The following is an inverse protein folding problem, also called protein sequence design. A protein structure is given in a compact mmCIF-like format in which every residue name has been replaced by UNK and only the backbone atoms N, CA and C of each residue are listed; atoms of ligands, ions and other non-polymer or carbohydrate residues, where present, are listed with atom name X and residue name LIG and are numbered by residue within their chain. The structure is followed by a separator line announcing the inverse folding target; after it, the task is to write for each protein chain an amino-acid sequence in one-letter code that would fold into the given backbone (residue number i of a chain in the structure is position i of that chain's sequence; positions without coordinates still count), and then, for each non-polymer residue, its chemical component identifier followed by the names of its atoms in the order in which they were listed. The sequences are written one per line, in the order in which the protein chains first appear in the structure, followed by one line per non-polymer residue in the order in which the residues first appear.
data_IF_533008102933
#
_entry.id   IF_533008102933
#
_cell.length_a   1.000
_cell.length_b   1.000
_cell.length_c   1.000
_cell.angle_alpha   90.00
_cell.angle_beta   90.00
_cell.angle_gamma   90.00
#
_symmetry.space_group_name_H-M   'P 1'
#
loop_
_entity.id
_entity.type
_entity.pdbx_description
1 polymer ?
#
# COMPACT_ATOMS: atom_id res chain seq x y z
N UNK A 1 0.35 -5.72 9.68
CA UNK A 1 0.14 -5.55 8.36
C UNK A 1 -0.93 -6.33 8.01
N UNK A 2 -1.82 -5.97 6.75
CA UNK A 2 -2.61 -6.81 5.49
C UNK A 2 -2.09 -7.35 4.96
N UNK A 3 -2.60 -8.14 4.71
CA UNK A 3 -2.15 -9.29 3.23
C UNK A 3 -3.34 -8.55 1.57
N UNK A 4 -2.95 -7.76 0.63
CA UNK A 4 -4.02 -7.64 -0.45
C UNK A 4 -3.49 -8.55 -1.41
N UNK A 5 -4.59 -8.76 -1.61
CA UNK A 5 -4.67 -9.80 -2.74
C UNK A 5 -5.91 -9.30 -3.91
N UNK A 6 -5.30 -9.14 -5.43
CA UNK A 6 -5.66 -8.84 -6.75
C UNK A 6 -5.91 -9.93 -7.75
N UNK A 7 -6.85 -9.70 -8.55
CA UNK A 7 -6.72 -10.73 -9.49
C UNK A 7 -5.26 -10.60 -10.98
N UNK A 8 -5.05 -11.16 -11.49
CA UNK A 8 -4.18 -11.41 -12.88
C UNK A 8 -4.11 -9.83 -13.21
N UNK A 9 -2.86 -9.47 -14.04
CA UNK A 9 -2.58 -8.34 -14.68
C UNK A 9 -4.13 -7.96 -15.83
N UNK A 10 -4.60 -7.47 -16.01
CA UNK A 10 -5.56 -7.43 -17.01
C UNK A 10 -5.44 -7.66 -18.72
N UNK A 11 -3.83 -7.04 -18.64
CA UNK A 11 -2.82 -6.86 -20.00
C UNK A 11 -1.78 -7.57 -19.92
N UNK A 12 -1.80 -8.72 -20.53
CA UNK A 12 -0.84 -9.31 -20.40
C UNK A 12 0.18 -9.61 -21.84
N UNK A 13 1.68 -7.99 -21.63
CA UNK A 13 2.14 -8.35 -23.06
C UNK A 13 2.73 -9.58 -23.57
N UNK A 14 3.65 -10.27 -22.85
CA UNK A 14 4.04 -11.61 -22.96
C UNK A 14 3.80 -12.88 -22.16
N UNK A 15 2.81 -13.72 -22.43
CA UNK A 15 2.12 -14.66 -21.94
C UNK A 15 2.85 -15.48 -21.37
N UNK A 16 4.22 -15.64 -21.92
CA UNK A 16 5.24 -16.82 -21.25
C UNK A 16 6.35 -16.01 -20.17
N UNK A 17 5.59 -14.78 -19.85
CA UNK A 17 7.02 -14.24 -18.79
C UNK A 17 6.63 -14.91 -17.64
N UNK A 18 7.71 -14.16 -16.59
CA UNK A 18 7.33 -15.30 -15.40
C UNK A 18 6.57 -13.93 -14.92
N UNK A 19 5.85 -14.92 -14.17
CA UNK A 19 4.29 -14.19 -13.41
C UNK A 19 3.40 -13.55 -14.03
N UNK A 20 3.76 -13.67 -15.58
CA UNK A 20 2.44 -13.20 -16.35
C UNK A 20 1.21 -13.22 -15.74
N UNK A 21 0.30 -14.47 -15.55
CA UNK A 21 -0.86 -14.68 -14.95
C UNK A 21 -0.74 -14.47 -13.72
N UNK A 22 0.15 -14.30 -12.39
CA UNK A 22 0.11 -14.34 -11.51
C UNK A 22 -0.58 -13.33 -10.96
N UNK A 23 -1.84 -13.87 -9.69
CA UNK A 23 -2.46 -12.82 -9.09
C UNK A 23 -1.66 -11.42 -8.27
N UNK A 24 -1.76 -10.55 -8.49
CA UNK A 24 -1.10 -9.13 -7.50
C UNK A 24 -1.16 -9.80 -5.92
N UNK A 25 0.05 -9.63 -5.62
CA UNK A 25 -0.50 -9.39 -3.73
C UNK A 25 1.21 -9.22 -3.31
N UNK A 26 0.74 -8.38 -1.97
CA UNK A 26 1.46 -7.92 -1.34
C UNK A 26 1.63 -7.47 -0.21
N UNK A 27 1.79 -7.52 1.28
CA UNK A 27 1.92 -7.07 2.08
C UNK A 27 1.70 -5.02 2.13
N UNK A 28 0.75 -4.46 3.45
CA UNK A 28 0.23 -3.03 3.65
C UNK A 28 1.05 -2.93 4.73
N UNK A 29 1.25 -1.48 5.44
CA UNK A 29 0.57 -1.09 6.36
C UNK A 29 -0.98 -0.43 5.92
N UNK A 30 -1.89 -0.33 6.87
CA UNK A 30 -3.05 0.23 7.56
C UNK A 30 -3.31 1.53 8.41
N UNK A 31 -3.67 2.90 8.23
CA UNK A 31 -3.40 3.61 9.25
C UNK A 31 -4.89 4.50 9.02
N UNK A 32 -5.38 4.11 10.07
CA UNK A 32 -6.81 4.80 10.02
C UNK A 32 -6.72 5.82 11.40
N UNK A 33 -7.27 6.68 11.17
CA UNK A 33 -7.80 8.24 11.94
C UNK A 33 -8.44 7.09 13.19
N UNK A 34 -8.30 7.58 14.63
CA UNK A 34 -9.52 7.07 15.21
C UNK A 34 -10.68 7.53 15.70
N UNK A 35 -10.92 8.72 15.44
CA UNK A 35 -12.31 9.33 15.19
C UNK A 35 -12.52 9.93 13.49
N UNK A 36 -12.38 8.85 13.16
CA UNK A 36 -12.96 8.76 11.51
C UNK A 36 -14.45 8.65 11.35
N UNK A 37 -15.16 9.15 11.11
CA UNK A 37 -16.66 8.90 11.11
C UNK A 37 -16.82 7.68 9.75
N UNK A 38 -16.43 6.65 10.44
CA UNK A 38 -17.05 5.26 9.36
C UNK A 38 -18.22 5.34 8.28
N UNK A 39 -19.40 6.06 8.77
CA UNK A 39 -20.43 5.81 7.99
C UNK A 39 -20.27 7.16 6.55
N UNK A 40 -19.09 7.71 6.37
CA UNK A 40 -18.93 8.28 5.45
C UNK A 40 -17.72 7.93 4.83
N UNK A 41 -17.69 8.30 2.95
CA UNK A 41 -16.40 8.36 2.26
C UNK A 41 -15.32 9.21 3.11
N UNK A 42 -13.95 8.53 3.08
CA UNK A 42 -13.18 9.06 3.82
C UNK A 42 -11.57 9.17 2.86
N UNK A 43 -10.91 10.65 2.71
CA UNK A 43 -9.54 10.44 1.77
C UNK A 43 -8.68 9.57 2.17
N UNK A 44 -8.12 8.99 1.09
CA UNK A 44 -7.17 7.71 1.35
C UNK A 44 -6.09 8.43 0.43
N UNK A 45 -4.68 8.25 1.12
CA UNK A 45 -4.01 8.37 0.51
C UNK A 45 -2.97 7.21 0.23
N UNK A 46 -1.92 6.70 -1.04
CA UNK A 46 -0.93 5.81 -1.18
C UNK A 46 0.67 5.93 -0.90
N UNK A 47 1.00 5.76 0.28
CA UNK A 47 2.22 6.36 0.90
C UNK A 47 3.44 5.16 0.45
N UNK A 48 3.98 5.19 -0.71
CA UNK A 48 5.13 4.28 -1.13
C UNK A 48 6.20 4.41 -0.23
N UNK A 49 7.47 3.34 0.05
CA UNK A 49 8.25 3.76 1.07
C UNK A 49 9.65 4.27 -0.01
N UNK A 50 9.41 4.89 -1.21
CA UNK A 50 10.56 5.76 -1.72
C UNK A 50 12.14 4.90 -2.52
N UNK A 51 11.98 3.89 -2.36
CA UNK A 51 12.89 3.22 -2.86
C UNK A 51 12.96 1.72 -2.96
N UNK A 52 13.33 1.32 -4.82
CA UNK A 52 12.92 0.41 -5.33
C UNK A 52 13.43 -1.29 -5.08
N UNK A 53 14.12 -1.08 -3.96
CA UNK A 53 14.81 -2.42 -3.00
C UNK A 53 14.96 -1.46 -1.38
N UNK A 54 14.33 -0.92 -1.25
CA UNK A 54 13.73 -0.61 0.38
C UNK A 54 12.54 -0.73 0.90
N UNK A 55 11.83 -0.16 1.98
CA UNK A 55 10.82 -0.63 2.86
C UNK A 55 10.34 0.06 3.83
N UNK A 56 9.05 -0.37 4.14
CA UNK A 56 8.15 1.09 5.35
C UNK A 56 9.28 0.69 6.52
N UNK A 57 9.46 1.86 6.89
CA UNK A 57 10.11 1.72 8.47
C UNK A 57 9.58 2.75 9.27
N UNK A 58 10.28 2.81 10.23
CA UNK A 58 9.65 3.98 11.37
C UNK A 58 10.19 5.19 10.70
N UNK A 59 11.15 5.55 9.80
CA UNK A 59 11.37 6.56 9.15
C UNK A 59 10.05 7.47 9.06
N UNK A 60 9.19 6.81 8.86
CA UNK A 60 8.20 7.43 7.77
C UNK A 60 6.89 8.27 9.06
N UNK A 61 7.07 8.16 10.35
CA UNK A 61 5.84 7.98 11.53
C UNK A 61 5.45 9.01 11.62
N UNK A 62 6.47 10.54 11.38
CA UNK A 62 6.42 11.67 10.95
C UNK A 62 4.93 12.10 10.09
N UNK A 63 5.54 11.59 9.46
CA UNK A 63 4.44 11.37 7.79
C UNK A 63 3.41 11.14 8.04
N UNK A 64 3.06 9.69 8.46
CA UNK A 64 2.17 9.12 9.08
C UNK A 64 1.45 9.89 10.07
N UNK A 65 1.52 10.41 10.74
CA UNK A 65 1.39 11.46 12.34
C UNK A 65 0.34 12.87 11.80
N UNK A 66 1.05 13.35 11.07
CA UNK A 66 0.87 14.55 10.34
C UNK A 66 -0.75 14.18 9.25
N UNK A 67 -0.71 13.49 8.32
CA UNK A 67 -1.56 12.81 7.32
C UNK A 67 -2.91 12.11 8.14
N UNK A 68 -2.37 11.49 9.32
CA UNK A 68 -3.60 11.17 9.76
C UNK A 68 -4.21 12.10 10.72
N UNK A 69 -3.19 13.14 11.44
CA UNK A 69 -3.92 14.30 12.21
C UNK A 69 -4.80 14.96 11.07
N UNK A 70 -4.37 15.26 10.01
CA UNK A 70 -5.62 15.52 8.28
C UNK A 70 -6.65 15.23 8.26
N UNK A 71 -6.91 13.92 8.69
CA UNK A 71 -7.96 13.13 8.77
C UNK A 71 -8.11 11.94 7.32
N UNK A 72 -6.41 11.64 7.11
CA UNK A 72 -6.38 10.97 6.06
C UNK A 72 -6.44 9.53 6.53
N UNK A 73 -6.97 8.55 5.70
CA UNK A 73 -6.82 6.91 5.69
C UNK A 73 -4.98 6.97 5.19
N UNK A 74 -4.60 6.01 5.46
CA UNK A 74 -2.80 6.18 4.82
C UNK A 74 -2.94 4.44 4.59
N UNK A 75 -2.63 4.46 3.21
CA UNK A 75 -2.39 2.59 2.95
C UNK A 75 -0.61 2.72 2.42
N UNK A 76 0.34 2.26 3.27
CA UNK A 76 1.79 1.86 2.89
C UNK A 76 2.00 0.80 2.23
N UNK A 77 1.98 0.55 1.21
CA UNK A 77 2.38 -0.62 0.85
C UNK A 77 3.92 -1.54 0.59
N UNK A 78 3.78 -3.06 0.94
CA UNK A 78 5.52 -2.94 0.40
C UNK A 78 4.91 -3.96 -1.23
N UNK A 79 5.52 -3.07 -2.23
CA UNK A 79 5.36 -3.89 -3.54
C UNK A 79 6.51 -4.62 -3.97
N UNK A 80 6.02 -5.57 -4.58
CA UNK A 80 7.13 -6.29 -5.06
C UNK A 80 8.51 -5.55 -5.60
N UNK A 81 9.68 -6.16 -5.16
CA UNK A 81 10.79 -5.61 -5.25
C UNK A 81 11.33 -4.73 -3.94
N UNK A 82 10.80 -4.49 -2.52
CA UNK A 82 10.79 -4.21 -1.99
C UNK A 82 11.91 -5.04 -0.96
N UNK A 83 12.59 -4.84 -0.02
CA UNK A 83 12.72 -5.37 1.36
C UNK A 83 12.21 -6.30 2.41
N UNK A 84 10.80 -5.33 1.99
CA UNK A 84 9.87 -5.57 3.50
C UNK A 84 8.14 -6.18 2.98
#
# INVERSE_FOLDING_TARGET
KVFIVGPPPSKVKNPTAMGAKNPVKFWSYVFIPQKLDRSKKSPLIVLPHGGVHADFTTYHTHIIRELMAQGYIVVAPEYRGSTG
#
